data_IF_628903552936
#
_entry.id   IF_628903552936
#
_cell.length_a   1.000
_cell.length_b   1.000
_cell.length_c   1.000
_cell.angle_alpha   90.00
_cell.angle_beta   90.00
_cell.angle_gamma   90.00
#
_symmetry.space_group_name_H-M   'P 1'
#
loop_
_entity.id
_entity.type
_entity.pdbx_description
1 polymer ?
#
# COMPACT_ATOMS: atom_id res chain seq x y z
N UNK A 1 23.66 -7.98 -20.77
CA UNK A 1 22.44 -8.55 -20.47
C UNK A 1 21.61 -9.35 -19.57
N UNK A 2 20.81 -9.29 -18.54
CA UNK A 2 20.34 -10.22 -18.13
C UNK A 2 19.25 -9.38 -17.22
N UNK A 3 18.48 -9.95 -18.17
CA UNK A 3 17.26 -9.34 -17.62
C UNK A 3 16.95 -10.24 -16.19
N UNK A 4 17.19 -9.40 -14.88
CA UNK A 4 16.70 -10.11 -13.47
C UNK A 4 15.51 -10.20 -13.81
N UNK A 5 14.59 -11.67 -14.08
CA UNK A 5 13.44 -11.75 -13.64
C UNK A 5 13.03 -12.01 -12.64
N UNK A 6 12.65 -11.25 -12.02
CA UNK A 6 11.71 -11.33 -10.48
C UNK A 6 10.64 -12.14 -11.08
N UNK A 7 10.95 -13.58 -9.88
CA UNK A 7 9.86 -14.55 -9.38
C UNK A 7 9.12 -14.53 -9.14
N UNK A 8 7.75 -14.10 -10.18
CA UNK A 8 6.09 -13.84 -10.40
C UNK A 8 5.77 -14.65 -9.64
N UNK A 9 6.09 -16.48 -8.99
CA UNK A 9 4.80 -17.29 -8.52
C UNK A 9 5.75 -17.11 -6.73
N UNK A 10 6.72 -16.82 -6.59
CA UNK A 10 7.23 -15.98 -5.50
C UNK A 10 6.15 -14.56 -4.93
N UNK A 11 6.60 -13.62 -5.74
CA UNK A 11 5.53 -12.22 -5.45
C UNK A 11 4.00 -12.66 -5.39
N UNK A 12 3.55 -13.56 -6.36
CA UNK A 12 2.06 -14.19 -5.74
C UNK A 12 1.91 -14.63 -4.60
N UNK A 13 2.68 -15.45 -4.27
CA UNK A 13 2.14 -16.19 -3.25
C UNK A 13 2.69 -15.25 -1.54
N UNK A 14 2.79 -14.40 -1.74
CA UNK A 14 3.60 -13.06 -0.98
C UNK A 14 2.25 -12.16 -1.11
N UNK A 15 2.01 -11.49 -2.32
CA UNK A 15 1.29 -10.41 -2.49
C UNK A 15 -0.30 -10.35 -2.92
N UNK A 16 -0.98 -11.68 -2.37
CA UNK A 16 -2.18 -11.32 -2.44
C UNK A 16 -2.99 -10.82 -3.31
N UNK A 17 -4.62 -9.90 -3.17
CA UNK A 17 -5.47 -9.01 -3.93
C UNK A 17 -4.16 -8.21 -4.51
N UNK A 18 -2.79 -7.72 -4.65
CA UNK A 18 -1.58 -6.91 -4.75
C UNK A 18 -1.06 -7.29 -5.67
N UNK A 19 -1.02 -8.60 -5.71
CA UNK A 19 -0.36 -9.13 -7.19
C UNK A 19 -1.03 -8.50 -8.35
N UNK A 20 -2.57 -9.05 -8.62
CA UNK A 20 -2.95 -8.16 -9.83
C UNK A 20 -2.65 -6.73 -10.24
N UNK A 21 -2.33 -5.99 -8.72
CA UNK A 21 -1.92 -4.58 -9.20
C UNK A 21 -0.40 -4.27 -9.86
N UNK A 22 0.16 -5.22 -9.46
CA UNK A 22 1.89 -5.60 -9.61
C UNK A 22 1.80 -5.89 -10.78
N UNK A 23 1.04 -7.22 -11.89
CA UNK A 23 0.81 -7.50 -12.97
C UNK A 23 0.44 -6.77 -13.92
N UNK A 24 -0.68 -5.79 -13.58
CA UNK A 24 -1.51 -4.73 -14.35
C UNK A 24 -0.30 -3.57 -14.89
N UNK A 25 0.58 -3.65 -14.16
CA UNK A 25 1.68 -1.98 -14.12
C UNK A 25 1.83 -2.08 -15.49
N UNK A 26 2.64 -1.26 -16.21
CA UNK A 26 2.93 -1.03 -17.34
C UNK A 26 4.45 -0.97 -17.44
N UNK A 27 5.12 -1.86 -18.22
CA UNK A 27 6.76 -2.32 -18.36
C UNK A 27 7.59 -1.59 -17.47
N UNK A 28 7.59 -0.15 -18.06
CA UNK A 28 9.00 0.63 -17.27
C UNK A 28 8.53 0.75 -16.01
N UNK A 29 7.31 0.61 -15.14
CA UNK A 29 7.52 0.70 -14.12
C UNK A 29 7.14 -0.48 -12.82
N UNK A 30 7.07 -1.85 -13.67
CA UNK A 30 6.73 -3.00 -12.95
C UNK A 30 7.74 -2.97 -11.85
N UNK A 31 8.57 -3.43 -12.89
CA UNK A 31 9.41 -4.37 -11.92
C UNK A 31 9.85 -3.76 -10.84
N UNK A 32 10.40 -2.58 -10.65
CA UNK A 32 11.01 -1.59 -9.78
C UNK A 32 9.86 -1.77 -8.11
N UNK A 33 8.82 -1.54 -8.96
CA UNK A 33 7.53 -1.55 -8.17
C UNK A 33 7.47 -2.96 -7.70
N UNK A 34 7.93 -4.14 -8.10
CA UNK A 34 8.00 -5.31 -7.81
C UNK A 34 8.60 -5.59 -6.64
N UNK A 35 10.02 -5.12 -7.00
CA UNK A 35 11.05 -5.45 -6.26
C UNK A 35 11.40 -4.65 -5.14
N UNK A 36 10.55 -3.00 -4.98
CA UNK A 36 10.76 -2.73 -3.51
C UNK A 36 8.90 -2.98 -2.75
N UNK A 37 8.03 -3.72 -3.22
CA UNK A 37 7.05 -4.48 -3.06
C UNK A 37 7.58 -5.85 -1.98
N UNK A 38 8.31 -6.59 -2.88
CA UNK A 38 9.63 -7.64 -1.98
C UNK A 38 10.33 -7.50 -1.04
N UNK A 39 11.07 -6.51 -1.05
CA UNK A 39 11.65 -5.80 0.09
C UNK A 39 10.89 -5.52 0.89
N UNK A 40 10.10 -4.57 0.89
CA UNK A 40 8.99 -4.13 2.41
C UNK A 40 8.52 -5.90 3.02
N UNK A 41 8.03 -6.46 2.14
CA UNK A 41 7.46 -7.78 2.81
C UNK A 41 8.67 -8.68 3.41
N UNK A 42 9.90 -8.69 2.96
CA UNK A 42 10.98 -9.25 3.58
C UNK A 42 11.06 -8.82 4.89
N UNK A 43 11.74 -7.37 4.82
CA UNK A 43 11.26 -6.88 6.17
C UNK A 43 9.60 -6.78 7.15
N UNK A 44 8.84 -7.08 6.45
CA UNK A 44 7.44 -7.00 7.16
C UNK A 44 7.62 -8.96 8.17
N UNK A 45 7.84 -9.81 6.96
CA UNK A 45 8.16 -10.93 7.57
C UNK A 45 9.05 -11.35 8.68
N UNK A 46 10.47 -10.69 8.68
CA UNK A 46 11.81 -10.66 9.25
C UNK A 46 10.64 -10.07 10.81
N UNK A 47 10.16 -9.17 11.06
CA UNK A 47 9.71 -8.29 11.94
C UNK A 47 8.20 -9.37 12.81
N UNK A 48 7.87 -9.57 11.76
CA UNK A 48 6.13 -10.68 12.78
C UNK A 48 6.36 -11.93 12.66
N UNK A 49 7.31 -12.63 12.02
CA UNK A 49 7.85 -13.77 11.51
C UNK A 49 6.80 -14.32 10.69
N UNK A 50 7.34 -15.31 10.23
CA UNK A 50 6.75 -16.15 8.82
C UNK A 50 6.06 -17.32 9.67
N UNK A 51 4.44 -16.98 8.52
CA UNK A 51 3.49 -17.66 9.31
C UNK A 51 3.12 -18.89 8.26
N UNK A 52 3.39 -18.25 6.91
CA UNK A 52 3.04 -19.14 5.84
C UNK A 52 4.11 -19.87 4.88
N UNK A 53 4.13 -20.93 4.18
CA UNK A 53 5.10 -21.22 3.74
C UNK A 53 5.70 -20.22 2.24
N UNK A 54 4.79 -19.57 2.06
CA UNK A 54 5.10 -18.47 1.06
C UNK A 54 6.23 -17.45 1.35
N UNK A 55 5.78 -17.02 3.08
CA UNK A 55 6.45 -16.52 3.90
C UNK A 55 8.46 -16.95 3.88
N UNK A 56 8.05 -18.25 4.57
CA UNK A 56 9.72 -18.84 4.81
C UNK A 56 10.76 -18.54 3.38
N UNK A 57 9.75 -19.05 2.06
CA UNK A 57 10.06 -18.90 1.04
C UNK A 57 11.32 -17.64 0.46
N UNK A 58 10.46 -16.44 0.63
CA UNK A 58 10.56 -15.55 0.88
C UNK A 58 11.71 -15.12 1.57
N UNK A 59 11.87 -15.01 2.66
CA UNK A 59 13.04 -14.97 3.49
C UNK A 59 14.10 -16.07 3.08
N UNK A 60 14.15 -17.35 2.72
CA UNK A 60 15.07 -18.10 1.63
C UNK A 60 15.65 -17.49 0.90
N UNK A 61 15.24 -16.46 -0.19
CA UNK A 61 15.95 -16.08 -0.99
C UNK A 61 15.80 -14.66 -0.77
N UNK A 62 15.87 -13.69 0.28
CA UNK A 62 16.25 -13.01 0.55
C UNK A 62 17.71 -11.86 0.07
N UNK A 63 19.12 -12.56 0.28
CA UNK A 63 19.77 -12.46 -0.75
C UNK A 63 19.49 -12.48 -1.86
N UNK A 64 19.19 -13.31 -3.04
CA UNK A 64 18.57 -13.23 -4.37
C UNK A 64 17.63 -11.93 -4.51
N UNK A 65 17.33 -11.45 -3.91
CA UNK A 65 15.91 -9.91 -3.73
C UNK A 65 16.68 -9.21 -3.10
N UNK A 66 17.53 -9.04 -2.65
CA UNK A 66 18.76 -7.65 -3.06
C UNK A 66 20.22 -8.13 -3.71
N UNK A 67 20.29 -8.98 -4.31
CA UNK A 67 20.68 -8.91 -5.66
C UNK A 67 20.26 -8.21 -6.53
N UNK A 68 18.99 -9.14 -6.70
CA UNK A 68 17.90 -8.23 -7.73
C UNK A 68 17.89 -6.30 -7.51
N UNK A 69 17.64 -6.35 -6.34
CA UNK A 69 17.80 -4.63 -6.18
C UNK A 69 18.86 -4.14 -6.52
N UNK A 70 20.39 -4.57 -6.21
CA UNK A 70 21.25 -3.99 -6.33
C UNK A 70 21.99 -3.63 -7.71
N UNK A 71 21.07 -4.50 -8.40
CA UNK A 71 21.40 -4.44 -10.02
C UNK A 71 20.31 -3.79 -11.19
N UNK A 72 19.61 -3.60 -10.03
CA UNK A 72 18.05 -2.30 -10.37
C UNK A 72 18.61 -0.97 -10.86
N UNK A 73 18.19 -0.48 -12.01
CA UNK A 73 18.93 0.80 -12.44
C UNK A 73 17.60 1.83 -11.57
N UNK A 74 17.18 1.37 -10.97
CA UNK A 74 16.34 2.43 -10.18
C UNK A 74 16.33 2.20 -8.47
N UNK A 75 18.03 1.15 -8.12
CA UNK A 75 18.26 0.52 -7.12
C UNK A 75 18.31 2.19 -5.58
N UNK A 76 18.66 3.26 -5.70
CA UNK A 76 18.49 3.93 -5.31
C UNK A 76 17.26 4.32 -4.79
N UNK A 77 16.35 4.59 -5.78
CA UNK A 77 15.01 4.68 -5.01
C UNK A 77 14.47 3.54 -4.23
N UNK A 78 14.44 2.23 -4.81
CA UNK A 78 14.46 0.88 -4.21
C UNK A 78 14.69 1.17 -2.66
N UNK A 79 16.27 1.42 -2.61
CA UNK A 79 16.77 1.37 -1.13
C UNK A 79 16.16 2.39 -0.21
N UNK A 80 15.73 4.05 -0.72
CA UNK A 80 15.38 4.90 -0.02
C UNK A 80 14.21 4.62 0.28
N UNK A 81 13.08 4.06 -0.37
CA UNK A 81 11.70 3.64 -0.20
C UNK A 81 11.55 2.79 1.41
N UNK A 82 12.56 1.54 1.17
CA UNK A 82 12.92 0.68 2.19
C UNK A 82 13.77 1.06 3.54
N UNK A 83 14.84 1.55 3.40
CA UNK A 83 15.00 2.45 4.31
C UNK A 83 13.82 3.15 5.37
N UNK A 84 13.31 4.26 4.22
CA UNK A 84 11.89 4.63 4.45
C UNK A 84 10.87 3.87 5.60
N UNK A 85 10.68 2.53 5.05
CA UNK A 85 9.49 2.03 5.30
C UNK A 85 10.17 0.74 6.73
N UNK A 86 11.63 0.26 6.83
CA UNK A 86 12.33 -0.11 7.93
C UNK A 86 12.30 1.14 9.34
N UNK A 87 12.16 2.20 8.94
CA UNK A 87 12.00 2.92 9.61
C UNK A 87 10.77 3.27 10.65
N UNK A 88 9.66 2.93 10.00
CA UNK A 88 8.11 2.94 10.52
C UNK A 88 8.09 1.18 11.23
N UNK A 89 8.79 0.33 10.50
CA UNK A 89 8.61 -0.94 11.27
C UNK A 89 9.50 -0.68 12.92
N UNK A 90 10.56 0.07 12.69
CA UNK A 90 11.36 0.34 14.08
C UNK A 90 10.69 0.70 15.09
N UNK A 91 9.97 2.04 14.73
CA UNK A 91 9.37 2.65 15.33
C UNK A 91 7.70 2.06 15.77
N UNK A 92 7.39 1.21 14.72
CA UNK A 92 6.24 0.57 15.81
C UNK A 92 6.55 -0.53 16.54
N UNK A 93 7.77 -0.92 16.60
CA UNK A 93 8.57 -2.35 17.58
C UNK A 93 8.76 -1.54 18.84
N UNK A 94 9.25 -0.38 18.61
CA UNK A 94 9.81 0.44 19.75
C UNK A 94 8.53 0.63 20.51
N UNK A 95 7.35 1.71 19.79
CA UNK A 95 6.69 2.31 20.37
C UNK A 95 5.54 1.47 21.26
N UNK A 96 5.54 0.08 20.54
CA UNK A 96 4.74 -0.63 21.41
C UNK A 96 5.51 -2.32 22.33
N UNK A 97 6.66 -2.19 22.49
CA UNK A 97 7.56 -2.97 22.90
C UNK A 97 7.30 -2.89 24.90
N UNK A 98 6.59 -2.01 24.93
CA UNK A 98 6.80 -1.65 26.44
C UNK A 98 5.25 -1.65 26.96
N UNK A 99 4.66 -2.20 28.24
CA UNK A 99 3.74 -3.03 28.82
C UNK A 99 3.23 -1.74 29.02
N UNK A 100 2.16 -1.61 28.60
CA UNK A 100 0.95 -0.41 28.99
C UNK A 100 0.75 0.13 27.41
N UNK A 101 -0.48 -0.44 26.65
CA UNK A 101 -0.89 -0.08 25.18
C UNK A 101 -1.43 1.35 25.80
N UNK A 102 -0.28 2.52 25.14
CA UNK A 102 -0.61 3.71 25.27
C UNK A 102 -1.17 3.99 23.88
N UNK A 103 -2.03 4.59 23.32
CA UNK A 103 -2.37 4.84 21.67
C UNK A 103 -1.50 5.87 21.27
N UNK A 104 -1.08 5.94 20.29
CA UNK A 104 -0.27 6.79 19.23
C UNK A 104 -1.03 8.42 19.54
N UNK A 105 -0.54 9.52 19.52
CA UNK A 105 -0.92 10.91 19.14
C UNK A 105 -0.99 10.46 17.82
N UNK A 106 -1.81 11.92 17.58
CA UNK A 106 -1.70 12.75 16.11
C UNK A 106 -0.40 12.34 15.30
N UNK A 107 0.39 13.28 15.74
CA UNK A 107 1.62 13.19 15.18
C UNK A 107 2.39 12.31 14.96
N UNK A 108 2.13 11.06 15.97
CA UNK A 108 2.26 9.68 15.91
C UNK A 108 2.06 9.00 14.96
N UNK A 109 0.93 8.98 14.59
CA UNK A 109 0.37 8.53 13.73
C UNK A 109 -0.18 8.84 12.25
N UNK A 110 0.31 10.05 12.17
CA UNK A 110 0.84 10.98 10.48
C UNK A 110 2.32 9.99 9.96
N UNK A 111 2.89 10.23 11.03
CA UNK A 111 4.52 9.69 11.20
C UNK A 111 4.50 8.55 10.81
N UNK A 112 3.96 7.36 11.38
CA UNK A 112 3.90 6.17 11.10
C UNK A 112 3.33 5.65 9.53
N UNK A 113 2.08 6.53 9.35
CA UNK A 113 1.21 6.12 8.13
C UNK A 113 2.35 6.85 6.92
N UNK A 114 2.93 7.63 7.06
CA UNK A 114 3.86 8.28 6.09
C UNK A 114 5.02 7.33 5.80
N UNK A 115 5.56 6.70 7.07
CA UNK A 115 6.53 5.97 7.48
C UNK A 115 6.53 4.68 6.09
N UNK A 116 4.87 3.88 6.63
CA UNK A 116 5.08 2.57 5.69
C UNK A 116 4.09 2.50 4.95
N UNK A 117 3.47 3.41 4.55
CA UNK A 117 2.32 3.71 3.14
C UNK A 117 3.05 5.15 2.47
N UNK A 118 2.61 6.08 3.09
CA UNK A 118 2.98 7.63 1.89
C UNK A 118 4.19 7.86 1.35
N UNK A 119 5.28 6.77 1.99
CA UNK A 119 6.83 7.39 0.93
C UNK A 119 6.58 6.08 0.29
N UNK A 120 5.92 4.80 -0.04
CA UNK A 120 5.79 4.30 -1.21
C UNK A 120 5.00 4.95 -2.12
N UNK A 121 3.87 6.14 -2.13
CA UNK A 121 3.25 6.87 -2.75
C UNK A 121 4.11 7.61 -3.41
N UNK A 122 4.92 8.13 -2.53
CA UNK A 122 6.11 8.93 -3.06
C UNK A 122 7.00 8.31 -4.30
N UNK A 123 7.48 7.14 -3.30
CA UNK A 123 8.16 6.49 -4.43
C UNK A 123 7.60 6.10 -5.78
N UNK A 124 6.60 5.37 -5.72
CA UNK A 124 5.44 5.43 -7.23
C UNK A 124 5.73 6.44 -8.00
N UNK A 125 5.01 7.70 -7.27
CA UNK A 125 5.22 9.00 -8.41
C UNK A 125 6.06 9.46 -8.88
N UNK A 126 7.24 9.16 -8.09
CA UNK A 126 8.38 9.79 -8.53
C UNK A 126 9.37 8.49 -9.57
N UNK A 127 9.00 6.71 -9.56
CA UNK A 127 9.40 6.18 -10.28
C UNK A 127 8.21 6.45 -11.83
N UNK A 128 6.88 6.89 -11.40
CA UNK A 128 6.36 7.06 -12.90
C UNK A 128 6.55 8.56 -13.74
N UNK A 129 7.06 9.36 -12.84
CA UNK A 129 7.92 10.82 -13.73
C UNK A 129 8.72 10.26 -14.51
N UNK A 130 9.95 9.31 -13.84
CA UNK A 130 10.94 9.00 -14.14
C UNK A 130 11.49 8.65 -15.55
N UNK A 131 10.20 7.51 -15.57
CA UNK A 131 10.09 6.87 -16.51
C UNK A 131 9.19 6.57 -17.36
N UNK A 132 8.26 7.33 -17.19
CA UNK A 132 6.73 7.76 -18.38
C UNK A 132 6.63 9.36 -18.27
N UNK A 133 7.25 9.95 -18.90
CA UNK A 133 7.20 11.19 -18.83
C UNK A 133 5.83 11.62 -19.36
N UNK A 134 4.91 12.73 -18.78
CA UNK A 134 3.71 12.86 -19.52
C UNK A 134 2.85 11.66 -18.58
N UNK A 135 3.06 10.78 -17.42
CA UNK A 135 2.15 9.91 -16.81
C UNK A 135 0.94 10.44 -16.37
N UNK A 136 0.74 11.93 -15.41
CA UNK A 136 -0.20 12.26 -15.56
C UNK A 136 -0.49 13.75 -16.16
N UNK A 137 -1.57 14.69 -15.89
CA UNK A 137 -1.75 15.47 -16.06
C UNK A 137 -1.61 17.03 -15.15
N UNK A 138 -1.56 16.88 -14.07
CA UNK A 138 -0.79 17.59 -12.96
C UNK A 138 0.84 17.52 -13.12
N UNK A 139 1.20 18.70 -12.24
CA UNK A 139 3.03 18.70 -12.07
C UNK A 139 2.86 17.53 -11.05
N UNK A 140 4.36 17.52 -10.59
CA UNK A 140 5.32 16.27 -9.64
C UNK A 140 5.10 16.58 -8.74
N UNK A 141 4.92 17.59 -7.91
CA UNK A 141 4.73 18.08 -6.72
C UNK A 141 2.94 17.87 -5.98
N UNK A 142 2.15 18.08 -7.10
CA UNK A 142 0.78 17.81 -7.01
C UNK A 142 0.46 16.54 -6.64
N UNK A 143 1.04 15.39 -7.77
CA UNK A 143 1.35 14.13 -7.68
C UNK A 143 1.83 13.53 -6.58
N UNK A 144 2.97 13.87 -6.35
CA UNK A 144 3.76 13.74 -4.97
C UNK A 144 3.05 13.62 -3.81
N UNK A 145 2.39 14.47 -3.60
CA UNK A 145 1.46 15.39 -2.83
C UNK A 145 0.16 14.23 -2.29
N UNK A 146 -0.58 14.09 -3.67
CA UNK A 146 -1.53 13.69 -3.55
C UNK A 146 -1.51 11.71 -3.33
N UNK A 147 -0.04 11.38 -4.23
CA UNK A 147 0.74 9.77 -3.89
C UNK A 147 0.55 9.44 -2.25
N UNK A 148 1.13 10.63 -1.92
CA UNK A 148 1.45 10.37 0.24
C UNK A 148 0.22 10.34 0.29
N UNK A 149 -0.83 10.81 -0.15
CA UNK A 149 -2.15 10.85 0.68
C UNK A 149 -2.51 9.36 0.42
N UNK A 150 -2.49 8.75 -0.58
CA UNK A 150 -3.04 7.59 -0.63
C UNK A 150 -2.65 6.69 -0.02
N UNK A 151 -1.34 6.71 -0.43
CA UNK A 151 -0.70 5.71 0.61
C UNK A 151 -0.57 5.86 2.11
N UNK A 152 -1.22 6.90 2.58
CA UNK A 152 -1.71 7.21 4.24
C UNK A 152 -2.92 6.59 4.08
N UNK A 153 -3.70 7.12 3.54
CA UNK A 153 -5.40 6.54 3.22
C UNK A 153 -5.50 5.41 3.44
N UNK A 154 -4.39 4.62 2.52
CA UNK A 154 -4.51 3.13 2.31
C UNK A 154 -4.12 2.44 4.16
N UNK A 155 -3.18 3.18 4.51
CA UNK A 155 -2.92 2.49 6.03
C UNK A 155 -3.74 2.67 6.69
N UNK A 156 -4.61 3.88 6.98
CA UNK A 156 -5.53 4.11 7.71
C UNK A 156 -6.46 3.28 8.02
N UNK A 157 -6.86 3.07 6.84
CA UNK A 157 -8.20 1.66 6.51
C UNK A 157 -7.70 0.29 6.94
N UNK A 158 -6.01 0.60 6.15
CA UNK A 158 -5.81 -1.20 7.47
C UNK A 158 -6.08 -1.09 9.28
N UNK A 159 -5.44 0.43 9.64
CA UNK A 159 -5.45 0.35 10.69
C UNK A 159 -6.80 0.23 11.59
N UNK A 160 -7.86 1.08 11.05
CA UNK A 160 -8.62 0.58 11.76
C UNK A 160 -9.61 -0.69 11.29
N UNK A 161 -9.38 -1.61 10.13
CA UNK A 161 -9.99 -2.76 9.65
C UNK A 161 -9.36 -3.66 10.59
N UNK A 162 -7.86 -3.62 10.91
CA UNK A 162 -7.33 -4.96 12.12
C UNK A 162 -7.00 -4.49 12.97
N UNK A 163 -7.94 -3.38 13.47
CA UNK A 163 -8.05 -2.75 15.29
C UNK A 163 -7.69 -3.88 16.74
N UNK A 164 -8.82 -4.91 16.21
CA UNK A 164 -9.17 -5.90 17.02
C UNK A 164 -7.89 -7.16 17.03
N UNK A 165 -7.38 -7.34 16.00
CA UNK A 165 -6.22 -7.66 15.89
C UNK A 165 -5.05 -7.23 17.18
N UNK A 166 -4.98 -6.40 16.38
CA UNK A 166 -3.68 -4.80 16.65
C UNK A 166 -3.59 -5.04 18.35
N UNK A 167 -5.17 -4.91 18.82
CA UNK A 167 -5.35 -4.80 20.42
C UNK A 167 -4.89 -6.17 20.80
N UNK A 168 -5.41 -6.92 20.31
CA UNK A 168 -5.14 -8.48 20.79
C UNK A 168 -3.31 -8.88 20.82
N UNK A 169 -2.68 -8.04 20.33
CA UNK A 169 -0.67 -7.76 20.35
C UNK A 169 -0.61 -6.69 21.07
N UNK A 170 -1.01 -5.96 22.00
CA UNK A 170 -0.78 -4.52 22.84
C UNK A 170 -0.48 -3.39 21.81
N UNK A 171 -1.11 -3.70 20.43
CA UNK A 171 -0.75 -2.32 19.53
C UNK A 171 -2.44 -1.77 19.65
N UNK A 172 -2.58 -0.33 19.63
CA UNK A 172 -3.35 0.59 20.17
C UNK A 172 -2.85 2.06 19.04
N UNK A 173 -3.17 1.80 17.92
CA UNK A 173 -2.49 2.74 16.67
C UNK A 173 -3.71 3.92 16.70
N UNK A 174 -5.35 3.68 17.27
CA UNK A 174 -6.28 4.04 17.02
C UNK A 174 -7.25 4.37 19.04
N UNK A 175 -7.09 5.65 19.61
CA UNK A 175 -7.94 4.71 20.57
C UNK A 175 -9.62 5.01 20.07
N UNK A 176 -10.48 4.28 20.90
CA UNK A 176 -11.59 4.12 20.62
C UNK A 176 -12.44 5.45 20.21
N UNK A 177 -11.99 6.42 21.04
CA UNK A 177 -13.02 8.03 21.09
C UNK A 177 -12.57 8.57 19.71
N UNK A 178 -11.61 8.49 19.17
CA UNK A 178 -10.71 8.63 18.06
C UNK A 178 -11.04 8.17 16.69
N UNK A 179 -11.87 6.92 16.61
CA UNK A 179 -12.21 6.06 15.79
C UNK A 179 -13.44 6.98 14.34
N UNK A 180 -14.20 7.48 15.01
CA UNK A 180 -15.09 8.72 13.75
C UNK A 180 -13.91 9.42 13.13
N UNK A 181 -13.28 10.23 13.91
CA UNK A 181 -12.23 11.29 13.44
C UNK A 181 -11.36 10.36 12.77
N UNK A 182 -10.65 9.46 12.92
CA UNK A 182 -9.78 8.51 11.97
C UNK A 182 -10.48 8.13 10.66
N UNK A 183 -11.68 7.43 10.94
CA UNK A 183 -12.63 7.23 9.76
C UNK A 183 -12.68 8.22 9.07
N UNK A 184 -12.92 9.70 8.99
CA UNK A 184 -13.32 10.47 8.14
C UNK A 184 -12.02 10.78 7.66
N UNK A 185 -10.79 11.08 8.29
CA UNK A 185 -9.23 10.99 7.91
C UNK A 185 -9.32 10.47 6.91
N UNK A 186 -9.38 9.19 6.98
CA UNK A 186 -9.19 7.78 6.05
C UNK A 186 -9.83 8.10 4.93
N UNK A 187 -11.04 9.05 5.29
CA UNK A 187 -12.37 9.09 3.66
C UNK A 187 -11.18 10.76 2.81
N UNK A 188 -11.25 11.70 3.79
CA UNK A 188 -10.51 12.76 3.73
C UNK A 188 -9.41 11.95 2.44
N UNK A 189 -8.25 11.65 2.67
CA UNK A 189 -7.44 10.86 2.09
C UNK A 189 -7.58 9.55 0.86
N UNK A 190 -8.54 9.12 0.69
CA UNK A 190 -9.30 8.20 -0.47
C UNK A 190 -9.87 9.44 -1.52
N UNK A 191 -10.39 10.23 -0.99
CA UNK A 191 -10.41 11.64 -1.71
C UNK A 191 -9.32 12.12 -2.84
N UNK A 192 -8.25 12.42 -2.18
CA UNK A 192 -7.18 12.61 -2.85
C UNK A 192 -6.37 11.32 -3.62
N UNK A 193 -6.57 10.50 -2.87
CA UNK A 193 -6.49 8.80 -3.88
C UNK A 193 -7.24 9.05 -5.01
N UNK A 194 -8.73 9.32 -4.86
CA UNK A 194 -9.19 9.52 -5.94
C UNK A 194 -8.97 10.22 -7.45
N UNK A 195 -8.10 11.31 -6.88
CA UNK A 195 -8.01 12.82 -7.36
C UNK A 195 -6.41 12.53 -8.31
N UNK A 196 -5.62 11.60 -7.28
CA UNK A 196 -4.31 11.12 -8.19
C UNK A 196 -4.67 10.17 -9.43
N UNK A 197 -5.53 9.23 -9.01
CA UNK A 197 -6.37 8.20 -10.35
C UNK A 197 -6.70 9.39 -11.13
N UNK A 198 -7.64 10.30 -11.20
CA UNK A 198 -8.08 11.14 -12.28
C UNK A 198 -7.13 11.58 -13.09
N UNK A 199 -5.76 12.16 -12.13
CA UNK A 199 -5.47 12.57 -12.93
C UNK A 199 -4.28 11.75 -13.69
N UNK A 200 -3.90 10.63 -13.84
CA UNK A 200 -3.33 9.58 -14.33
C UNK A 200 -3.71 9.65 -15.81
N UNK A 201 -2.87 9.56 -16.44
CA UNK A 201 -3.08 9.60 -18.81
C UNK A 201 -3.07 7.89 -18.95
N UNK A 202 -2.06 7.41 -18.48
CA UNK A 202 -1.77 5.68 -18.64
C UNK A 202 -3.35 4.83 -18.25
N UNK A 203 -3.72 4.56 -18.58
CA UNK A 203 -4.96 3.31 -18.52
C UNK A 203 -4.54 2.03 -17.61
N UNK A 204 -3.45 1.72 -17.65
CA UNK A 204 -2.76 0.64 -16.66
C UNK A 204 -2.55 1.24 -15.57
N UNK A 205 -1.97 2.29 -15.25
CA UNK A 205 -1.83 3.00 -14.07
C UNK A 205 -3.41 3.30 -13.30
N UNK A 206 -4.32 3.78 -13.94
CA UNK A 206 -5.10 4.18 -13.40
C UNK A 206 -6.08 2.89 -13.39
N UNK A 207 -5.97 1.88 -13.88
CA UNK A 207 -6.54 0.36 -13.34
C UNK A 207 -5.66 -0.22 -12.04
N UNK A 208 -4.46 -0.23 -11.99
CA UNK A 208 -3.46 -0.43 -10.97
C UNK A 208 -3.59 0.25 -9.55
N UNK A 209 -3.97 1.88 -9.48
CA UNK A 209 -4.42 2.12 -8.56
C UNK A 209 -6.14 2.42 -8.38
N UNK A 210 -6.93 2.25 -9.19
CA UNK A 210 -8.26 2.17 -8.65
C UNK A 210 -8.52 0.64 -8.05
N UNK A 211 -8.07 -0.19 -8.29
CA UNK A 211 -8.18 -1.38 -7.21
C UNK A 211 -8.32 -1.18 -5.84
N UNK A 212 -7.08 -0.57 -5.85
CA UNK A 212 -6.63 -0.50 -4.28
C UNK A 212 -7.59 0.24 -3.71
N UNK A 213 -7.95 1.60 -4.31
CA UNK A 213 -8.83 2.64 -4.10
C UNK A 213 -10.22 2.15 -3.49
N UNK A 214 -10.88 1.14 -4.57
CA UNK A 214 -12.20 0.64 -4.68
C UNK A 214 -11.88 -0.39 -2.88
N UNK A 215 -11.20 -1.17 -3.10
CA UNK A 215 -10.83 -2.23 -2.02
C UNK A 215 -11.38 -1.09 -0.80
N UNK A 216 -10.22 -0.29 -1.00
CA UNK A 216 -10.20 0.90 0.36
C UNK A 216 -11.35 1.29 0.57
N UNK A 217 -11.92 2.08 -0.25
CA UNK A 217 -13.56 2.50 0.00
C UNK A 217 -14.38 1.18 0.41
N UNK A 218 -14.39 0.15 -0.02
CA UNK A 218 -15.29 -0.97 0.49
C UNK A 218 -15.33 -0.93 1.83
N UNK A 219 -13.69 -1.49 2.00
CA UNK A 219 -13.57 -1.60 3.45
C UNK A 219 -13.71 -0.09 4.55
N UNK A 220 -14.13 0.21 4.04
CA UNK A 220 -14.06 1.60 5.42
C UNK A 220 -15.78 1.53 5.50
N UNK A 221 -17.24 0.98 4.00
CA UNK A 221 -18.01 1.34 4.52
C UNK A 221 -18.50 0.39 5.16
N UNK A 222 -17.92 -1.11 5.56
CA UNK A 222 -17.95 -2.11 6.00
C UNK A 222 -18.04 -2.09 7.63
N UNK A 223 -16.41 -1.45 7.72
CA UNK A 223 -16.14 -0.52 9.01
C UNK A 223 -17.55 0.30 9.45
N UNK A 224 -17.83 1.13 8.73
CA UNK A 224 -19.01 2.22 9.66
C UNK A 224 -19.97 1.55 9.73
N UNK A 225 -20.46 0.17 8.49
CA UNK A 225 -21.60 -0.13 9.09
C UNK A 225 -21.62 -1.07 10.19
N UNK A 226 -20.34 -1.59 10.83
CA UNK A 226 -19.75 -2.33 11.84
C UNK A 226 -19.15 -2.25 12.52
N UNK A 227 -18.57 -1.20 13.51
CA UNK A 227 -17.51 -1.04 13.89
C UNK A 227 -17.05 -2.03 15.27
N UNK A 228 -17.72 -2.81 15.18
CA UNK A 228 -17.80 -3.80 16.06
C UNK A 228 -17.03 -5.37 15.53
N UNK A 229 -17.35 -5.72 13.86
CA UNK A 229 -16.84 -6.40 13.60
C UNK A 229 -15.47 -6.64 13.59
N UNK A 230 -14.57 -8.30 13.80
CA UNK A 230 -13.44 -7.97 14.34
C UNK A 230 -12.43 -7.44 13.33
N UNK A 231 -13.01 -8.25 12.09
CA UNK A 231 -12.14 -8.20 10.71
C UNK A 231 -13.04 -7.72 9.44
N UNK A 232 -13.61 -6.85 9.35
CA UNK A 232 -14.31 -6.76 7.68
C UNK A 232 -13.89 -6.96 6.83
N UNK A 233 -13.99 -7.83 5.72
CA UNK A 233 -13.25 -8.31 4.47
C UNK A 233 -14.41 -8.33 3.25
N UNK A 234 -14.13 -7.43 2.37
CA UNK A 234 -14.50 -7.99 1.42
C UNK A 234 -14.73 -9.06 0.62
N UNK A 235 -15.95 -9.65 0.27
CA UNK A 235 -16.05 -10.65 -0.28
C UNK A 235 -14.89 -11.36 -1.64
N UNK A 236 -14.79 -12.26 -2.04
CA UNK A 236 -13.73 -12.27 -3.58
C UNK A 236 -14.61 -12.57 -4.30
N UNK A 237 -16.24 -12.47 -4.71
CA UNK A 237 -16.47 -12.34 -5.28
C UNK A 237 -17.01 -10.37 -5.91
N UNK A 238 -16.74 -9.67 -4.68
CA UNK A 238 -16.88 -8.62 -4.96
C UNK A 238 -15.96 -7.72 -4.97
N UNK A 239 -14.11 -8.27 -4.98
CA UNK A 239 -12.92 -7.98 -5.53
C UNK A 239 -12.78 -8.66 -6.71
N UNK A 240 -13.56 -9.18 -7.30
CA UNK A 240 -13.86 -9.54 -8.67
C UNK A 240 -14.60 -8.46 -9.62
N UNK A 241 -15.91 -8.03 -8.99
CA UNK A 241 -16.86 -7.18 -9.70
C UNK A 241 -15.78 -5.67 -9.49
N UNK A 242 -14.95 -5.46 -8.52
CA UNK A 242 -14.14 -4.37 -8.57
C UNK A 242 -13.24 -3.88 -9.28
N UNK A 243 -12.30 -5.42 -9.37
CA UNK A 243 -11.81 -5.30 -10.48
C UNK A 243 -11.77 -4.61 -12.16
N UNK A 244 -13.45 -5.28 -12.32
CA UNK A 244 -13.70 -5.43 -13.73
C UNK A 244 -14.51 -3.62 -13.45
N UNK A 245 -15.04 -3.10 -12.79
CA UNK A 245 -15.38 -1.81 -12.83
C UNK A 245 -14.02 -1.07 -12.82
N UNK A 246 -12.87 -0.89 -12.34
CA UNK A 246 -11.57 -0.49 -12.77
C UNK A 246 -11.57 -0.28 -14.00
N UNK A 247 -11.12 -1.64 -14.37
CA UNK A 247 -11.11 -1.90 -15.41
C UNK A 247 -11.83 -0.91 -16.80
N UNK A 248 -13.26 -1.16 -16.67
CA UNK A 248 -14.16 -0.58 -17.62
C UNK A 248 -14.40 1.25 -17.09
N UNK A 249 -14.01 1.88 -16.04
CA UNK A 249 -13.69 3.06 -15.35
C UNK A 249 -12.73 3.83 -15.86
N UNK A 250 -11.19 2.85 -15.80
CA UNK A 250 -10.16 3.53 -16.50
C UNK A 250 -10.52 3.75 -17.92
N UNK A 251 -10.75 3.26 -18.96
CA UNK A 251 -11.35 2.87 -20.23
C UNK A 251 -12.31 3.98 -20.62
N UNK A 252 -13.30 4.40 -19.93
CA UNK A 252 -14.53 4.85 -20.36
C UNK A 252 -14.49 6.57 -19.81
N UNK A 253 -13.78 6.99 -18.40
CA UNK A 253 -13.69 8.19 -17.57
C UNK A 253 -15.58 8.74 -17.61
N UNK A 254 -15.77 9.43 -16.81
CA UNK A 254 -15.13 10.06 -15.75
C UNK A 254 -15.10 9.49 -14.42
N UNK A 255 -13.79 9.08 -13.96
CA UNK A 255 -13.85 8.37 -12.63
C UNK A 255 -14.37 7.90 -11.36
N UNK A 256 -15.08 7.54 -11.09
CA UNK A 256 -15.87 8.09 -10.08
C UNK A 256 -15.97 6.74 -8.94
N UNK A 257 -15.84 7.10 -7.53
CA UNK A 257 -16.01 5.98 -6.51
C UNK A 257 -17.03 4.94 -7.09
N UNK A 258 -17.20 4.04 -6.51
CA UNK A 258 -18.27 2.96 -6.42
C UNK A 258 -19.17 3.80 -5.30
N UNK A 259 -20.40 3.23 -5.92
CA UNK A 259 -21.62 3.34 -4.85
C UNK A 259 -22.06 2.25 -4.24
#
# INVERSE_FOLDING_TARGET
>A
MNSSSIDWALLKGVSRSFYLTLRILPAPVRESIALAYLAARVSDTLADGATSAAERRLLERQGEIERWIADSPDRREIESVWATIREGQDFDRSRFSHSGAIPLSDEELDRYTYLVAGCVGAFWTKLCAKKMPGFSSRDHATMTSLGIRFGKGLQLVNILRDRSADLAKGRIYVPPERFNEVLEEARVHLLSALDYVRALRNYRLRVACALPLFLAHETLDLIASDPSAARPKVSRRRVWVLLVRAVVVSLRGPFRLPA
#
